data_IF_883949655763
#
_entry.id   IF_883949655763
#
_cell.length_a   1.000
_cell.length_b   1.000
_cell.length_c   1.000
_cell.angle_alpha   90.00
_cell.angle_beta   90.00
_cell.angle_gamma   90.00
#
_symmetry.space_group_name_H-M   'P 1'
#
loop_
_entity.id
_entity.type
_entity.pdbx_description
1 polymer ?
#
# COMPACT_ATOMS: atom_id res chain seq x y z
N UNK A 1 -4.94 13.55 18.16
CA UNK A 1 -3.92 12.81 17.05
C UNK A 1 -4.54 13.30 15.35
N UNK A 2 -5.73 13.21 15.44
CA UNK A 2 -6.37 13.87 14.25
C UNK A 2 -5.96 14.96 13.87
N UNK A 3 -5.91 16.11 14.53
CA UNK A 3 -5.81 17.28 14.31
C UNK A 3 -4.47 17.43 13.86
N UNK A 4 -3.36 16.85 14.34
CA UNK A 4 -2.02 16.65 13.76
C UNK A 4 -1.92 16.23 12.74
N UNK A 5 -2.75 14.99 12.03
CA UNK A 5 -2.51 14.18 11.00
C UNK A 5 -2.99 15.48 9.83
N UNK A 6 -3.91 16.11 10.09
CA UNK A 6 -4.74 16.92 9.07
C UNK A 6 -4.04 18.26 8.79
N UNK A 7 -2.96 18.72 9.67
CA UNK A 7 -2.70 19.95 9.77
C UNK A 7 -1.19 20.00 9.15
N UNK A 8 -0.82 19.03 9.71
CA UNK A 8 0.71 19.04 9.39
C UNK A 8 1.70 17.72 8.17
N UNK A 9 0.30 17.47 7.51
CA UNK A 9 0.65 16.03 6.85
C UNK A 9 -0.27 16.08 5.34
N UNK A 10 0.01 15.52 4.44
CA UNK A 10 -1.24 15.32 3.47
C UNK A 10 -2.10 14.06 3.22
N UNK A 11 -3.29 14.07 3.56
CA UNK A 11 -4.44 12.89 3.68
C UNK A 11 -5.34 13.14 2.43
N UNK A 12 -6.00 11.74 2.61
CA UNK A 12 -7.15 11.88 1.70
C UNK A 12 -8.49 11.66 2.42
N UNK A 13 -9.88 12.64 1.96
CA UNK A 13 -10.66 12.36 2.79
C UNK A 13 -11.72 11.77 1.94
N UNK A 14 -12.28 10.65 1.95
CA UNK A 14 -13.28 10.28 1.08
C UNK A 14 -14.61 10.57 1.55
N UNK A 15 -15.58 10.48 0.16
CA UNK A 15 -17.06 11.08 0.05
C UNK A 15 -18.12 10.03 -0.74
N UNK A 16 -19.18 9.69 -0.23
CA UNK A 16 -20.15 9.29 -1.62
C UNK A 16 -21.10 10.44 -1.83
N UNK A 17 -20.60 10.51 -3.06
CA UNK A 17 -22.26 11.87 -3.59
C UNK A 17 -23.30 11.28 -4.29
N UNK A 18 -24.31 11.54 -4.22
CA UNK A 18 -25.36 11.00 -4.16
C UNK A 18 -25.88 11.63 -6.29
N UNK A 19 -27.38 11.08 -6.39
CA UNK A 19 -27.46 11.48 -7.59
C UNK A 19 -27.87 13.04 -7.74
N UNK A 20 -28.47 13.98 -6.59
CA UNK A 20 -28.77 15.29 -6.50
C UNK A 20 -27.89 16.14 -6.05
N UNK A 21 -26.40 15.56 -6.29
CA UNK A 21 -25.04 16.19 -5.74
C UNK A 21 -24.30 16.49 -4.47
N UNK A 22 -25.39 15.58 -3.28
CA UNK A 22 -25.30 15.93 -2.06
C UNK A 22 -23.87 14.78 -1.57
N UNK A 23 -22.88 15.21 -0.67
CA UNK A 23 -22.01 14.53 -0.58
C UNK A 23 -21.85 13.90 1.13
N UNK A 24 -21.67 12.73 1.17
CA UNK A 24 -22.07 12.45 2.92
C UNK A 24 -20.00 11.78 3.09
N UNK A 25 -20.08 12.22 4.44
CA UNK A 25 -18.19 12.00 4.77
C UNK A 25 -18.59 10.11 4.97
N UNK A 26 -17.41 9.63 4.79
CA UNK A 26 -17.14 8.40 4.70
C UNK A 26 -16.39 8.18 5.45
N UNK A 27 -14.78 8.48 5.49
CA UNK A 27 -13.51 8.29 6.17
C UNK A 27 -12.47 9.24 5.96
N UNK A 28 -11.65 9.15 6.61
CA UNK A 28 -10.06 9.87 6.11
C UNK A 28 -8.83 8.97 6.68
N UNK A 29 -8.17 9.27 4.88
CA UNK A 29 -6.36 8.47 5.76
C UNK A 29 -5.79 9.48 5.93
N UNK A 30 -5.10 9.58 7.16
CA UNK A 30 -3.95 11.00 6.81
C UNK A 30 -2.93 9.99 6.34
N UNK A 31 -2.96 9.73 5.44
CA UNK A 31 -1.71 8.99 5.17
C UNK A 31 -1.58 9.18 3.51
N UNK A 32 -1.13 9.04 2.49
CA UNK A 32 -0.52 8.78 1.03
C UNK A 32 -1.57 7.50 0.65
N UNK A 33 -1.76 7.21 -0.52
CA UNK A 33 -2.85 6.58 -0.90
C UNK A 33 -2.59 6.02 -1.92
N UNK A 34 -2.62 4.66 -2.51
CA UNK A 34 -2.12 4.19 -3.86
C UNK A 34 -2.41 5.23 -4.95
N UNK A 35 -3.72 5.63 -4.99
CA UNK A 35 -4.38 6.27 -6.11
C UNK A 35 -3.85 7.78 -5.90
N UNK A 36 -2.95 8.52 -5.13
CA UNK A 36 -2.60 9.67 -5.14
C UNK A 36 -1.81 10.23 -6.59
N UNK A 37 -1.70 9.21 -7.62
CA UNK A 37 -1.12 9.70 -9.04
C UNK A 37 -2.01 10.35 -9.64
N UNK A 38 -3.07 10.12 -9.38
CA UNK A 38 -4.29 11.54 -10.26
C UNK A 38 -4.23 12.38 -9.81
N UNK A 39 -3.83 12.51 -8.64
CA UNK A 39 -4.20 14.17 -8.20
C UNK A 39 -3.18 14.47 -8.47
N UNK A 40 -1.95 14.19 -8.14
CA UNK A 40 -0.43 15.12 -8.65
C UNK A 40 -0.58 15.02 -10.24
N UNK A 41 -1.12 13.74 -11.12
CA UNK A 41 -1.33 13.79 -12.67
C UNK A 41 -1.55 15.14 -12.98
N UNK A 42 -3.21 15.94 -12.72
CA UNK A 42 -4.00 16.73 -12.80
C UNK A 42 -3.59 17.85 -12.14
N UNK A 43 -3.24 17.98 -11.11
CA UNK A 43 -2.28 19.70 -10.16
C UNK A 43 -0.75 19.67 -10.33
N UNK A 44 -0.20 18.52 -10.90
CA UNK A 44 1.26 19.05 -10.90
C UNK A 44 1.79 19.14 -9.34
N UNK A 45 0.88 18.73 -8.33
CA UNK A 45 2.09 18.83 -7.07
C UNK A 45 2.57 17.49 -6.92
N UNK A 46 3.44 17.41 -6.34
CA UNK A 46 4.31 16.23 -5.86
C UNK A 46 3.65 16.17 -4.19
N UNK A 47 2.88 15.22 -4.29
CA UNK A 47 2.19 15.09 -2.39
C UNK A 47 3.52 14.63 -1.32
N UNK A 48 4.64 13.33 -2.45
CA UNK A 48 5.35 13.18 -0.94
C UNK A 48 6.00 13.77 -0.85
N UNK A 49 6.40 14.74 -1.82
CA UNK A 49 7.31 16.19 -1.72
C UNK A 49 7.17 17.36 -0.53
N UNK A 50 5.68 17.29 -0.72
CA UNK A 50 4.51 17.74 0.11
C UNK A 50 4.77 17.62 1.32
N UNK A 51 4.61 16.31 1.67
CA UNK A 51 4.70 15.91 2.98
C UNK A 51 5.60 15.91 4.10
N UNK A 52 7.03 16.09 3.04
CA UNK A 52 7.97 16.22 4.06
C UNK A 52 8.28 17.70 3.87
N UNK A 53 8.38 18.36 3.32
CA UNK A 53 8.15 19.96 3.26
C UNK A 53 7.14 20.49 4.31
N UNK A 54 6.13 20.04 4.45
CA UNK A 54 5.07 20.24 5.25
C UNK A 54 5.76 19.69 7.11
N UNK A 55 5.99 18.39 6.87
CA UNK A 55 6.69 18.28 8.32
C UNK A 55 7.75 19.04 8.53
N UNK A 56 8.53 19.55 7.49
CA UNK A 56 9.90 20.16 8.11
C UNK A 56 9.28 21.18 8.91
N UNK A 57 8.14 21.55 8.31
CA UNK A 57 7.46 23.11 9.09
C UNK A 57 7.35 24.20 8.13
N UNK A 58 7.70 23.74 6.64
CA UNK A 58 7.47 24.65 5.79
C UNK A 58 5.97 25.08 5.59
N UNK A 59 5.63 26.43 4.83
CA UNK A 59 4.08 26.38 4.67
C UNK A 59 3.33 26.01 3.35
N UNK A 60 2.16 25.42 3.46
CA UNK A 60 1.51 25.09 2.49
C UNK A 60 1.66 26.27 1.25
N UNK A 61 2.41 27.11 1.68
CA UNK A 61 2.54 28.20 0.28
C UNK A 61 3.66 28.46 0.07
N UNK A 62 5.12 26.95 0.34
CA UNK A 62 6.21 27.46 0.19
C UNK A 62 6.62 26.65 -1.36
N UNK A 63 7.13 27.39 -2.01
CA UNK A 63 7.47 27.52 -3.67
C UNK A 63 7.27 26.25 -4.24
N UNK A 64 8.01 25.73 -3.61
CA UNK A 64 8.39 24.15 -3.51
C UNK A 64 7.13 22.78 -3.26
N UNK A 65 6.20 23.69 -3.04
CA UNK A 65 5.27 22.68 -2.47
C UNK A 65 4.27 22.97 -3.76
N UNK A 66 4.30 24.25 -4.36
CA UNK A 66 3.63 24.34 -5.43
C UNK A 66 1.89 24.67 -5.25
N UNK A 67 1.28 25.09 -4.02
CA UNK A 67 -0.35 24.97 -3.96
C UNK A 67 -0.66 26.44 -3.94
N UNK A 68 0.46 27.43 -2.90
CA UNK A 68 -0.28 28.96 -3.26
C UNK A 68 -1.08 28.90 -2.11
N UNK A 69 -1.89 29.56 -3.06
CA UNK A 69 -3.51 30.01 -2.23
C UNK A 69 -4.65 28.89 -3.03
N UNK A 70 -5.22 28.48 -1.97
CA UNK A 70 -6.42 26.62 -2.26
C UNK A 70 -7.42 27.54 -3.51
N UNK A 71 -7.69 28.76 -3.62
CA UNK A 71 -8.60 29.65 -4.87
C UNK A 71 -7.80 29.41 -5.99
N UNK A 72 -6.50 29.76 -6.03
CA UNK A 72 -5.73 29.40 -7.03
C UNK A 72 -5.56 28.13 -7.65
N UNK A 73 -5.90 26.70 -7.01
CA UNK A 73 -4.90 25.59 -7.13
C UNK A 73 -6.16 25.24 -8.74
N UNK A 74 -5.71 24.85 -9.99
CA UNK A 74 -6.33 24.37 -10.94
C UNK A 74 -6.26 23.10 -11.13
N UNK A 75 -7.31 22.29 -11.42
CA UNK A 75 -7.39 21.18 -12.00
C UNK A 75 -7.27 20.64 -12.80
N UNK A 76 -6.23 20.37 -14.27
CA UNK A 76 -5.89 20.69 -15.31
C UNK A 76 -6.42 19.30 -16.33
N UNK A 77 -7.16 19.30 -16.92
CA UNK A 77 -7.78 17.36 -17.55
C UNK A 77 -8.21 16.62 -16.49
N UNK A 78 -7.84 15.37 -16.96
CA UNK A 78 -8.71 14.33 -16.28
C UNK A 78 -7.24 13.45 -16.34
N UNK A 79 -7.16 12.33 -15.09
CA UNK A 79 -6.81 11.17 -14.85
C UNK A 79 -7.30 10.38 -14.73
N UNK A 80 -6.53 9.19 -15.16
CA UNK A 80 -7.09 7.71 -14.69
C UNK A 80 -6.01 7.07 -14.25
N UNK A 81 -6.10 6.30 -12.86
CA UNK A 81 -4.91 5.24 -12.78
C UNK A 81 -5.81 3.44 -12.50
N UNK A 82 -4.91 2.93 -13.54
CA UNK A 82 -5.17 1.73 -13.91
C UNK A 82 -3.97 0.47 -12.62
N UNK A 83 -4.29 -0.20 -11.84
CA UNK A 83 -3.67 -1.11 -11.04
C UNK A 83 -3.21 -2.60 -12.31
N UNK A 84 -2.53 -2.47 -12.41
CA UNK A 84 -2.27 -4.09 -13.20
C UNK A 84 -1.37 -5.15 -12.33
N UNK A 85 -2.68 -5.88 -12.06
CA UNK A 85 -2.40 -7.21 -10.97
C UNK A 85 -1.73 -8.54 -11.89
N UNK A 86 -1.02 -9.46 -11.24
CA UNK A 86 -1.19 -10.74 -11.25
C UNK A 86 -2.23 -11.54 -10.87
N UNK A 87 -3.86 -11.75 -11.60
CA UNK A 87 -4.83 -11.93 -11.33
C UNK A 87 -5.79 -12.51 -12.27
N UNK A 88 -6.75 -13.73 -12.48
CA UNK A 88 -6.99 -13.76 -13.48
C UNK A 88 -8.21 -13.65 -13.49
N UNK A 89 -8.97 -12.26 -14.14
CA UNK A 89 -10.31 -12.19 -14.26
C UNK A 89 -11.28 -13.22 -14.41
N UNK A 90 -10.44 -14.17 -15.38
CA UNK A 90 -11.68 -15.18 -15.61
C UNK A 90 -11.85 -15.83 -14.14
N UNK A 91 -11.01 -16.18 -13.51
CA UNK A 91 -11.51 -17.17 -12.08
C UNK A 91 -11.30 -16.39 -11.17
N UNK A 92 -12.64 -15.35 -11.08
CA UNK A 92 -12.99 -14.78 -9.80
C UNK A 92 -11.57 -13.88 -9.22
N UNK A 93 -10.65 -13.23 -9.94
CA UNK A 93 -9.21 -12.97 -9.62
C UNK A 93 -8.67 -13.23 -8.85
N UNK A 94 -8.63 -14.88 -8.78
CA UNK A 94 -8.02 -16.02 -8.39
C UNK A 94 -5.90 -15.42 -8.37
N UNK A 95 -5.38 -14.86 -7.37
CA UNK A 95 -3.82 -14.28 -7.98
C UNK A 95 -2.81 -15.66 -8.80
N UNK A 96 -2.21 -15.13 -10.01
CA UNK A 96 -1.78 -15.67 -10.56
C UNK A 96 -0.03 -16.06 -10.53
N UNK A 97 0.54 -17.35 -10.26
CA UNK A 97 2.38 -17.08 -10.19
C UNK A 97 2.78 -18.19 -11.48
N UNK A 98 3.94 -17.52 -11.06
CA UNK A 98 4.91 -18.05 -11.95
C UNK A 98 5.92 -17.22 -12.20
N UNK A 99 7.04 -17.72 -13.35
CA UNK A 99 8.78 -16.94 -13.94
C UNK A 99 7.57 -15.85 -15.10
N UNK A 100 7.94 -14.52 -14.71
CA UNK A 100 7.58 -13.21 -15.81
C UNK A 100 8.60 -13.31 -16.62
N UNK A 101 8.14 -14.13 -18.58
CA UNK A 101 8.92 -14.25 -19.42
C UNK A 101 9.12 -13.31 -19.99
N UNK A 102 8.47 -12.41 -20.50
CA UNK A 102 8.57 -11.45 -21.05
C UNK A 102 7.76 -9.99 -20.05
N UNK A 103 8.36 -8.63 -20.14
CA UNK A 103 8.05 -7.72 -19.53
C UNK A 103 8.09 -6.28 -20.27
N UNK A 104 7.48 -5.93 -20.46
CA UNK A 104 7.40 -4.25 -20.98
C UNK A 104 6.24 -3.74 -21.11
N UNK A 105 6.62 -2.24 -20.65
CA UNK A 105 5.20 -1.31 -20.35
C UNK A 105 5.05 -0.23 -21.28
N UNK A 106 3.87 0.34 -21.56
CA UNK A 106 3.64 1.18 -22.38
C UNK A 106 4.25 2.54 -22.05
N UNK A 107 4.65 3.28 -22.63
CA UNK A 107 5.02 5.15 -22.15
C UNK A 107 4.21 5.83 -23.16
N UNK A 108 5.00 7.19 -22.91
CA UNK A 108 4.59 8.26 -23.65
C UNK A 108 4.08 9.70 -23.03
N UNK A 109 3.79 11.06 -23.32
CA UNK A 109 3.31 11.87 -22.87
C UNK A 109 2.05 11.46 -22.30
N UNK A 110 1.52 11.99 -21.44
CA UNK A 110 0.57 11.42 -20.15
C UNK A 110 0.37 10.26 -20.11
N UNK A 111 1.45 9.58 -19.60
CA UNK A 111 1.64 8.50 -18.74
C UNK A 111 2.65 8.35 -17.88
N UNK A 112 2.19 8.01 -16.96
CA UNK A 112 3.06 7.86 -15.85
C UNK A 112 3.00 6.31 -15.17
N UNK A 113 4.22 5.78 -15.12
CA UNK A 113 4.28 4.67 -14.69
C UNK A 113 5.01 4.23 -13.32
N UNK A 114 4.03 3.60 -11.80
CA UNK A 114 4.33 3.60 -10.55
C UNK A 114 4.84 2.22 -10.78
N UNK A 115 6.18 1.32 -11.05
CA UNK A 115 6.01 -0.08 -10.91
C UNK A 115 6.90 -0.54 -9.39
N UNK A 116 6.80 -1.92 -9.42
CA UNK A 116 7.16 -2.34 -8.02
C UNK A 116 8.78 -2.80 -8.97
N UNK A 117 9.48 -3.37 -8.20
CA UNK A 117 10.65 -4.31 -8.66
C UNK A 117 10.61 -5.59 -9.59
N UNK A 118 9.48 -5.16 -10.53
CA UNK A 118 8.99 -6.41 -11.60
C UNK A 118 9.20 -6.38 -13.06
N UNK A 119 10.44 -7.17 -13.44
CA UNK A 119 11.07 -7.50 -15.04
C UNK A 119 10.99 -8.86 -15.48
N UNK A 120 11.55 -8.95 -16.37
CA UNK A 120 11.65 -10.26 -17.22
C UNK A 120 12.99 -11.07 -16.33
N UNK A 121 12.31 -12.23 -15.96
CA UNK A 121 12.95 -12.58 -14.96
C UNK A 121 12.74 -12.89 -13.87
N UNK A 122 11.91 -11.95 -13.40
CA UNK A 122 10.95 -11.87 -12.13
C UNK A 122 10.37 -12.89 -11.93
N UNK A 123 9.82 -13.62 -10.45
CA UNK A 123 8.86 -14.77 -10.22
C UNK A 123 8.04 -13.98 -9.22
N UNK A 124 6.80 -14.05 -9.36
CA UNK A 124 5.64 -14.24 -9.16
C UNK A 124 5.01 -15.38 -8.13
N UNK A 125 5.50 -14.70 -6.61
CA UNK A 125 5.28 -15.60 -5.43
C UNK A 125 3.49 -15.83 -5.23
N UNK A 126 3.19 -16.33 -4.57
CA UNK A 126 1.96 -16.33 -3.78
C UNK A 126 2.07 -15.44 -2.53
N UNK A 127 3.02 -15.35 -2.23
CA UNK A 127 2.86 -14.70 -0.85
C UNK A 127 3.42 -13.28 -0.64
N UNK A 128 3.55 -12.89 -2.00
CA UNK A 128 3.49 -10.96 -2.14
C UNK A 128 2.17 -10.53 -2.68
N UNK A 129 2.03 -9.20 -2.41
CA UNK A 129 1.21 -8.70 -3.51
C UNK A 129 0.83 -8.50 -4.94
N UNK A 130 -0.18 -9.06 -5.48
CA UNK A 130 -0.57 -9.19 -7.18
C UNK A 130 0.08 -7.94 -8.10
N UNK A 131 0.36 -6.45 -7.48
CA UNK A 131 0.25 -5.63 -8.16
C UNK A 131 1.55 -5.71 -8.71
N UNK A 132 1.71 -5.43 -10.29
CA UNK A 132 2.76 -4.99 -10.48
C UNK A 132 3.09 -3.38 -11.23
N UNK A 133 2.16 -3.12 -11.97
CA UNK A 133 2.42 -1.37 -12.10
C UNK A 133 1.40 -0.74 -12.01
N UNK A 134 1.34 0.51 -11.49
CA UNK A 134 0.69 1.33 -11.67
C UNK A 134 0.27 2.19 -12.83
N UNK A 135 -0.63 2.48 -14.09
CA UNK A 135 -0.82 2.61 -15.04
C UNK A 135 -1.26 4.08 -15.17
N UNK A 136 -1.11 5.41 -14.64
CA UNK A 136 -1.70 6.63 -14.72
C UNK A 136 -1.39 7.35 -15.99
N UNK A 137 -2.83 7.54 -16.49
CA UNK A 137 -2.83 8.34 -17.75
C UNK A 137 -3.33 9.54 -17.42
N UNK A 138 -2.95 10.53 -18.74
CA UNK A 138 -3.56 12.40 -18.21
C UNK A 138 -3.70 12.60 -19.32
N UNK A 139 -5.13 13.22 -19.44
CA UNK A 139 -5.34 13.63 -21.10
C UNK A 139 -6.47 15.51 -20.89
N UNK A 140 -6.46 15.98 -21.24
CA UNK A 140 -7.43 16.98 -21.82
C UNK A 140 -8.87 17.13 -21.34
N UNK A 141 -9.28 15.63 -22.00
CA UNK A 141 -10.66 15.30 -21.80
C UNK A 141 -11.05 14.12 -21.62
N UNK A 142 -11.95 13.82 -20.87
CA UNK A 142 -12.47 12.55 -20.08
C UNK A 142 -12.49 11.50 -21.30
N UNK A 143 -13.21 11.53 -22.56
CA UNK A 143 -12.87 10.52 -23.49
C UNK A 143 -11.47 10.31 -23.89
N UNK A 144 -10.53 11.17 -24.26
CA UNK A 144 -9.33 11.06 -24.26
C UNK A 144 -8.31 11.05 -23.53
N UNK A 145 -8.44 10.62 -22.15
CA UNK A 145 -7.90 10.12 -21.37
C UNK A 145 -8.57 8.68 -21.02
N UNK A 146 -9.72 8.20 -21.12
CA UNK A 146 -10.15 6.66 -21.64
C UNK A 146 -9.02 6.09 -23.03
N UNK A 147 -9.62 6.59 -24.07
CA UNK A 147 -8.36 6.26 -24.87
C UNK A 147 -7.12 6.26 -24.36
N UNK A 148 -6.22 6.94 -24.04
CA UNK A 148 -4.77 6.84 -23.52
C UNK A 148 -4.74 5.80 -23.06
N UNK A 149 -5.36 5.49 -21.57
CA UNK A 149 -5.42 4.40 -20.95
C UNK A 149 -5.24 3.04 -21.32
N UNK A 150 -6.46 2.95 -22.34
CA UNK A 150 -6.80 1.51 -22.94
C UNK A 150 -5.11 1.68 -23.77
N UNK A 151 -4.68 2.57 -24.43
CA UNK A 151 -3.63 2.25 -25.08
C UNK A 151 -2.36 1.91 -24.48
N UNK A 152 -2.11 2.58 -23.20
CA UNK A 152 -0.94 2.53 -22.16
C UNK A 152 -1.13 0.75 -21.73
N UNK A 153 -2.50 0.58 -21.14
CA UNK A 153 -2.62 -0.81 -20.38
C UNK A 153 -2.57 -1.62 -21.63
N UNK A 154 -3.07 -1.63 -23.25
CA UNK A 154 -2.69 -2.68 -23.91
C UNK A 154 -1.44 -3.18 -24.27
N UNK A 155 -0.43 -2.11 -24.09
CA UNK A 155 1.03 -1.85 -24.63
C UNK A 155 1.56 -2.40 -23.39
N UNK A 156 1.22 -2.89 -22.17
CA UNK A 156 1.47 -3.70 -20.95
C UNK A 156 1.81 -4.81 -21.64
N UNK A 157 3.00 -5.29 -21.96
CA UNK A 157 3.10 -6.59 -22.27
C UNK A 157 3.66 -7.57 -21.67
N UNK A 158 2.99 -8.50 -20.77
CA UNK A 158 3.39 -9.62 -19.62
C UNK A 158 3.07 -10.75 -20.24
N UNK A 159 4.10 -11.86 -20.09
CA UNK A 159 3.54 -13.43 -20.46
C UNK A 159 4.32 -14.09 -19.47
N UNK A 160 4.21 -15.17 -19.14
CA UNK A 160 4.47 -15.80 -17.83
C UNK A 160 3.19 -16.12 -16.69
N UNK A 161 2.73 -15.38 -16.79
CA UNK A 161 1.91 -15.17 -15.94
C UNK A 161 0.30 -14.55 -16.44
N UNK A 162 -1.11 -14.87 -15.50
CA UNK A 162 -2.09 -13.55 -15.88
C UNK A 162 -2.25 -13.01 -15.30
N UNK A 163 -2.31 -11.41 -16.21
CA UNK A 163 -3.09 -10.18 -15.44
C UNK A 163 -4.56 -10.36 -15.92
N UNK A 164 -5.03 -8.67 -15.33
CA UNK A 164 -6.46 -8.52 -14.57
C UNK A 164 -6.53 -7.18 -16.20
N UNK A 165 -5.51 -6.82 -16.70
CA UNK A 165 -5.24 -6.37 -17.94
C UNK A 165 -6.50 -6.48 -18.82
N UNK A 166 -7.17 -7.55 -19.68
CA UNK A 166 -8.67 -7.56 -20.49
C UNK A 166 -9.55 -7.48 -19.51
N UNK A 167 -9.54 -7.11 -18.22
CA UNK A 167 -10.85 -6.80 -17.37
C UNK A 167 -10.67 -5.15 -17.70
N UNK A 168 -9.38 -4.68 -17.07
CA UNK A 168 -9.44 -3.24 -16.96
C UNK A 168 -9.10 -2.85 -18.49
N UNK A 169 -8.86 -3.35 -19.19
CA UNK A 169 -9.52 -2.86 -20.42
C UNK A 169 -10.88 -3.00 -21.16
N UNK A 170 -11.91 -3.73 -21.03
CA UNK A 170 -13.25 -3.86 -21.16
C UNK A 170 -13.97 -2.43 -20.07
N UNK A 171 -13.42 -1.98 -18.84
CA UNK A 171 -13.94 -0.97 -18.32
C UNK A 171 -13.55 0.48 -18.95
N UNK A 172 -12.43 0.11 -19.32
CA UNK A 172 -12.06 1.54 -20.20
C UNK A 172 -12.64 2.05 -21.11
N UNK A 173 -13.35 1.07 -22.04
CA UNK A 173 -13.64 0.93 -23.25
C UNK A 173 -15.43 0.66 -23.46
N UNK A 174 -15.90 0.52 -22.11
CA UNK A 174 -17.57 0.44 -21.59
C UNK A 174 -18.49 1.89 -21.73
N UNK A 175 -18.90 2.05 -22.87
CA UNK A 175 -19.88 3.33 -22.93
C UNK A 175 -20.28 4.17 -21.84
N UNK A 176 -20.57 3.32 -20.69
CA UNK A 176 -21.14 3.99 -19.41
C UNK A 176 -19.74 4.59 -18.59
N UNK A 177 -18.58 3.92 -18.54
CA UNK A 177 -17.44 4.69 -17.79
C UNK A 177 -17.06 5.34 -19.31
N UNK A 178 -16.88 5.44 -19.96
CA UNK A 178 -16.23 6.67 -20.85
C UNK A 178 -17.71 7.98 -20.88
N UNK A 179 -18.70 7.68 -20.72
CA UNK A 179 -19.71 8.75 -20.38
C UNK A 179 -19.60 9.35 -19.09
N UNK A 180 -18.86 8.84 -18.20
CA UNK A 180 -18.26 9.33 -17.16
C UNK A 180 -19.85 9.10 -16.25
N UNK A 181 -20.88 7.98 -16.69
CA UNK A 181 -21.79 7.84 -16.00
C UNK A 181 -22.37 6.47 -14.69
N UNK A 182 -20.49 6.05 -14.41
CA UNK A 182 -20.51 4.66 -13.59
C UNK A 182 -20.93 5.26 -11.84
N UNK A 183 -21.15 4.52 -11.24
CA UNK A 183 -22.12 4.25 -9.89
C UNK A 183 -21.35 3.34 -9.28
N UNK A 184 -21.69 2.99 -7.59
CA UNK A 184 -20.36 1.93 -6.85
C UNK A 184 -20.86 0.36 -7.40
N UNK A 185 -22.29 0.57 -8.00
CA UNK A 185 -22.32 -1.13 -8.49
C UNK A 185 -22.47 -1.29 -9.84
N UNK A 186 -21.52 -0.53 -10.29
CA UNK A 186 -21.37 -0.57 -12.17
C UNK A 186 -20.88 -1.99 -12.45
N UNK A 187 -19.72 -2.54 -11.62
CA UNK A 187 -19.11 -3.50 -11.96
C UNK A 187 -20.31 -4.91 -11.81
N UNK A 188 -20.83 -4.78 -10.57
CA UNK A 188 -21.69 -6.32 -10.80
C UNK A 188 -22.97 -6.36 -11.36
N UNK A 189 -23.51 -4.96 -11.95
CA UNK A 189 -24.63 -5.03 -12.51
C UNK A 189 -24.01 -5.35 -14.15
N UNK A 190 -22.70 -5.64 -14.55
CA UNK A 190 -21.88 -5.29 -15.88
C UNK A 190 -21.55 -6.49 -16.06
N UNK A 191 -22.00 -7.35 -16.38
CA UNK A 191 -21.55 -9.23 -16.45
C UNK A 191 -20.31 -8.80 -17.81
N UNK A 192 -21.00 -8.45 -18.68
CA UNK A 192 -19.84 -8.26 -20.14
C UNK A 192 -18.48 -7.68 -19.64
N UNK A 193 -18.32 -7.08 -18.53
CA UNK A 193 -17.10 -7.02 -18.14
C UNK A 193 -16.30 -8.11 -18.13
N UNK A 194 -16.89 -8.88 -17.51
CA UNK A 194 -16.02 -10.62 -17.35
C UNK A 194 -16.16 -11.20 -18.61
N UNK A 195 -16.62 -10.45 -19.67
CA UNK A 195 -15.67 -11.67 -20.94
C UNK A 195 -14.79 -11.12 -21.99
N UNK A 196 -14.00 -12.56 -21.85
CA UNK A 196 -13.15 -12.05 -22.17
C UNK A 196 -12.73 -13.10 -23.98
N UNK A 197 -12.46 -12.25 -24.49
CA UNK A 197 -11.99 -13.45 -25.36
C UNK A 197 -10.78 -13.60 -25.44
N UNK A 198 -10.52 -15.16 -26.02
CA UNK A 198 -9.36 -15.85 -25.58
C UNK A 198 -8.36 -15.59 -26.72
N UNK A 199 -7.04 -14.94 -26.00
CA UNK A 199 -6.26 -14.95 -27.03
C UNK A 199 -5.42 -16.04 -27.63
N UNK A 200 -5.52 -16.10 -28.95
CA UNK A 200 -4.98 -17.65 -29.89
C UNK A 200 -3.39 -17.48 -29.15
N UNK A 201 -2.93 -17.47 -28.25
CA UNK A 201 -1.13 -17.65 -27.84
C UNK A 201 -0.34 -18.64 -27.89
N UNK A 202 0.00 -19.26 -29.64
CA UNK A 202 0.03 -20.47 -29.89
C UNK A 202 1.80 -20.01 -28.99
N UNK A 203 2.56 -19.09 -28.81
CA UNK A 203 3.86 -19.46 -27.86
C UNK A 203 3.64 -19.37 -26.51
N UNK A 204 2.47 -18.81 -26.11
CA UNK A 204 2.28 -19.12 -24.81
C UNK A 204 1.42 -21.08 -24.16
N UNK A 205 1.25 -21.52 -25.65
CA UNK A 205 1.06 -22.84 -25.44
C UNK A 205 2.23 -23.86 -25.78
N UNK A 206 3.60 -23.37 -26.32
CA UNK A 206 4.68 -23.53 -26.89
C UNK A 206 5.68 -23.62 -25.19
N UNK A 207 5.46 -22.49 -24.85
CA UNK A 207 6.15 -21.97 -23.44
C UNK A 207 5.37 -22.98 -22.33
N UNK A 208 4.28 -23.63 -22.16
CA UNK A 208 3.61 -24.40 -21.37
C UNK A 208 3.91 -25.94 -21.35
N UNK A 209 4.14 -26.34 -22.85
CA UNK A 209 4.89 -27.46 -23.33
C UNK A 209 6.72 -27.75 -22.85
N UNK A 210 7.47 -26.89 -22.96
CA UNK A 210 8.35 -26.64 -22.87
C UNK A 210 8.53 -27.11 -21.25
N UNK A 211 7.63 -25.69 -20.57
CA UNK A 211 8.06 -25.79 -19.11
C UNK A 211 6.92 -27.16 -18.63
N UNK A 212 6.44 -27.24 -18.32
CA UNK A 212 5.49 -29.10 -18.02
C UNK A 212 6.67 -30.07 -18.52
N UNK A 213 7.71 -30.33 -19.70
CA UNK A 213 8.61 -30.99 -20.05
C UNK A 213 9.59 -30.87 -19.04
N UNK A 214 9.95 -29.55 -18.61
CA UNK A 214 11.64 -29.32 -17.93
C UNK A 214 11.00 -29.67 -16.14
N UNK A 215 9.63 -28.96 -15.85
CA UNK A 215 9.25 -29.32 -14.59
C UNK A 215 8.96 -30.63 -13.94
N UNK A 216 8.43 -31.34 -15.09
CA UNK A 216 8.28 -32.77 -14.57
C UNK A 216 9.78 -33.92 -14.96
N UNK A 217 10.67 -33.19 -15.34
CA UNK A 217 11.79 -33.69 -15.56
C UNK A 217 12.72 -33.62 -14.19
N UNK A 218 12.44 -35.26 -13.38
CA UNK A 218 13.37 -35.39 -12.66
C UNK A 218 14.83 -34.60 -12.33
N UNK A 219 15.41 -34.35 -13.33
CA UNK A 219 16.95 -34.21 -13.05
C UNK A 219 16.63 -32.54 -13.41
N UNK A 220 16.14 -31.79 -13.39
CA UNK A 220 16.16 -30.39 -12.86
C UNK A 220 17.02 -29.55 -11.90
N UNK A 221 17.70 -29.14 -11.60
CA UNK A 221 18.62 -28.36 -10.80
C UNK A 221 17.62 -27.66 -9.98
N UNK A 222 17.13 -27.86 -8.66
CA UNK A 222 16.51 -27.07 -7.95
C UNK A 222 17.20 -25.65 -7.82
N UNK A 223 16.69 -24.34 -7.96
CA UNK A 223 17.11 -23.07 -7.69
C UNK A 223 17.43 -23.37 -6.37
N UNK A 224 18.74 -23.06 -5.31
CA UNK A 224 18.83 -22.68 -4.42
C UNK A 224 18.87 -20.99 -4.07
N UNK A 225 17.81 -20.90 -3.18
CA UNK A 225 17.59 -19.38 -3.26
C UNK A 225 18.27 -19.17 -1.89
N UNK A 226 19.06 -17.46 -2.38
CA UNK A 226 19.90 -17.20 -1.16
C UNK A 226 19.44 -17.19 0.00
N UNK A 227 19.96 -17.82 0.69
CA UNK A 227 19.05 -17.22 2.57
C UNK A 227 19.32 -15.95 2.88
N UNK A 228 17.89 -15.19 3.26
CA UNK A 228 17.72 -13.12 3.38
C UNK A 228 19.25 -13.26 4.53
N UNK A 229 19.48 -11.99 4.13
CA UNK A 229 20.62 -11.30 5.01
C UNK A 229 20.04 -10.30 6.00
N UNK A 230 19.60 -10.50 7.32
CA UNK A 230 19.12 -9.63 8.12
C UNK A 230 20.59 -8.95 8.54
N UNK A 231 19.96 -7.77 9.04
CA UNK A 231 20.88 -6.53 9.47
C UNK A 231 21.19 -6.75 11.30
N UNK A 232 22.11 -7.06 11.49
CA UNK A 232 22.65 -7.56 13.15
C UNK A 232 22.74 -5.93 14.04
N UNK A 233 22.59 -6.04 14.85
CA UNK A 233 23.07 -5.00 15.91
C UNK A 233 24.58 -5.02 15.80
N UNK A 234 25.28 -3.63 16.04
CA UNK A 234 26.67 -4.16 15.90
C UNK A 234 26.71 -3.58 17.61
N UNK A 235 25.59 -3.29 18.52
CA UNK A 235 25.88 -2.66 19.89
C UNK A 235 24.97 -3.82 20.57
N UNK A 236 25.09 -3.30 21.83
CA UNK A 236 23.93 -4.16 23.23
C UNK A 236 23.14 -2.82 23.12
N UNK A 237 21.88 -2.93 22.85
CA UNK A 237 20.63 -1.43 22.93
C UNK A 237 20.36 -2.01 23.57
N UNK A 238 20.00 -0.74 24.72
CA UNK A 238 19.10 -0.71 25.95
C UNK A 238 18.00 0.15 25.87
N UNK A 239 17.11 0.48 26.88
CA UNK A 239 16.22 1.05 26.82
C UNK A 239 16.92 2.69 26.66
N UNK A 240 17.97 3.16 27.02
CA UNK A 240 18.34 4.42 27.31
C UNK A 240 18.91 5.18 25.83
N UNK A 241 18.95 4.06 24.81
CA UNK A 241 19.34 4.27 23.51
C UNK A 241 18.39 4.88 22.57
N UNK A 242 16.74 5.21 23.05
CA UNK A 242 15.66 6.25 22.34
C UNK A 242 14.58 6.88 23.09
N UNK A 243 14.15 6.96 22.52
CA UNK A 243 12.44 7.59 23.01
C UNK A 243 11.79 6.86 24.31
N UNK A 244 11.49 5.48 23.82
CA UNK A 244 11.16 4.98 25.09
C UNK A 244 11.43 5.28 26.39
N UNK A 245 12.68 5.08 27.08
CA UNK A 245 12.78 5.78 28.41
C UNK A 245 11.90 6.99 29.17
N UNK A 246 11.70 7.67 28.00
CA UNK A 246 11.14 9.53 28.27
C UNK A 246 9.72 8.89 28.49
N UNK A 247 9.24 7.67 27.38
CA UNK A 247 7.58 7.65 27.99
C UNK A 247 7.93 6.99 29.42
N UNK A 248 8.54 5.94 28.96
CA UNK A 248 8.43 4.92 30.82
C UNK A 248 8.91 5.52 31.79
N UNK A 249 9.73 7.02 31.72
CA UNK A 249 9.77 7.81 33.00
C UNK A 249 9.05 8.89 33.18
N UNK A 250 8.88 9.71 32.23
CA UNK A 250 7.85 10.80 32.84
C UNK A 250 6.75 10.76 31.88
N UNK A 251 6.56 9.75 31.37
CA UNK A 251 4.87 9.92 30.93
C UNK A 251 4.60 10.32 29.51
N UNK A 252 3.32 9.92 28.79
CA UNK A 252 3.38 10.68 27.90
C UNK A 252 3.19 12.10 27.39
N UNK A 253 2.54 12.79 28.62
CA UNK A 253 2.38 14.10 28.43
C UNK A 253 4.38 14.91 28.47
N UNK A 254 5.13 13.95 28.82
CA UNK A 254 6.90 14.12 28.33
C UNK A 254 7.15 14.11 26.73
N UNK A 255 6.25 12.79 26.47
CA UNK A 255 6.39 12.78 25.29
C UNK A 255 6.31 14.03 23.98
N UNK A 256 4.67 14.52 24.52
CA UNK A 256 4.09 15.32 23.85
C UNK A 256 4.85 16.66 23.78
N UNK A 257 4.96 16.99 24.99
CA UNK A 257 5.92 18.44 24.99
C UNK A 257 7.21 18.25 24.10
N UNK A 258 8.05 16.88 24.23
CA UNK A 258 9.59 16.89 23.30
C UNK A 258 8.90 16.80 22.05
N UNK A 259 7.76 16.43 21.78
CA UNK A 259 7.24 16.13 20.15
C UNK A 259 6.77 17.87 19.62
N UNK A 260 6.64 18.28 20.70
CA UNK A 260 5.93 19.79 20.24
C UNK A 260 6.97 20.84 19.92
N UNK A 261 8.39 20.16 20.65
CA UNK A 261 9.83 20.48 20.87
C UNK A 261 10.58 20.85 19.55
N UNK A 262 10.58 19.57 18.84
CA UNK A 262 10.77 19.18 17.74
C UNK A 262 11.13 20.45 16.40
N UNK A 263 12.43 20.41 16.02
CA UNK A 263 12.75 21.37 14.12
C UNK A 263 12.98 20.38 13.75
N UNK A 264 13.03 19.22 13.84
CA UNK A 264 13.42 17.82 12.84
C UNK A 264 12.37 16.77 12.57
N UNK A 265 12.23 16.57 11.01
CA UNK A 265 10.98 15.63 10.99
C UNK A 265 11.16 14.25 11.87
N UNK A 266 10.07 13.71 12.45
CA UNK A 266 10.12 12.61 12.79
C UNK A 266 9.51 11.76 12.18
N UNK A 267 10.21 10.85 12.20
CA UNK A 267 10.12 9.68 11.46
C UNK A 267 9.45 7.82 12.09
N UNK A 268 8.07 7.75 11.56
CA UNK A 268 7.97 6.51 12.35
C UNK A 268 8.04 5.37 11.12
N UNK A 269 8.82 4.19 11.12
CA UNK A 269 8.86 2.85 10.47
C UNK A 269 7.32 2.08 10.55
N UNK A 270 7.09 1.71 9.36
CA UNK A 270 6.28 1.16 9.81
C UNK A 270 5.73 -0.74 8.69
N UNK A 271 7.34 -0.75 9.04
CA UNK A 271 7.51 -2.54 8.61
C UNK A 271 6.87 -3.56 8.84
N UNK A 272 6.49 -3.40 10.32
CA UNK A 272 5.79 -4.39 11.24
C UNK A 272 4.58 -4.25 11.10
N UNK A 273 4.11 -3.70 10.61
CA UNK A 273 2.50 -3.47 10.09
C UNK A 273 2.10 -3.17 8.73
N UNK A 274 2.03 -1.80 8.10
CA UNK A 274 1.82 -0.96 7.08
C UNK A 274 2.22 -1.73 5.94
N UNK A 275 3.94 -1.71 5.96
CA UNK A 275 4.50 -2.76 4.87
C UNK A 275 4.47 -4.20 4.33
N UNK A 276 4.54 -5.07 5.49
CA UNK A 276 3.71 -6.20 5.48
C UNK A 276 2.70 -6.76 4.80
N UNK A 277 1.28 -5.22 5.39
CA UNK A 277 0.13 -5.81 5.50
C UNK A 277 -0.26 -5.26 3.89
N UNK A 278 0.39 -4.18 2.80
CA UNK A 278 0.58 -4.22 1.78
C UNK A 278 1.30 -4.68 0.82
N UNK A 279 2.37 -5.12 1.23
CA UNK A 279 3.24 -6.15 0.14
C UNK A 279 3.51 -7.59 0.47
N UNK A 280 3.11 -8.04 1.54
CA UNK A 280 2.99 -9.41 1.61
C UNK A 280 1.73 -10.27 2.17
N UNK A 281 1.06 -9.86 1.64
CA UNK A 281 -0.88 -10.17 2.08
C UNK A 281 -0.73 -10.54 3.82
N UNK A 282 -0.17 -9.60 4.62
CA UNK A 282 -0.50 -9.65 5.56
C UNK A 282 0.48 -10.93 6.35
N UNK A 283 1.13 -11.34 5.74
CA UNK A 283 1.90 -12.70 6.18
C UNK A 283 2.74 -13.23 6.96
N UNK A 284 3.71 -12.29 7.02
CA UNK A 284 5.31 -11.68 7.76
C UNK A 284 4.88 -12.63 9.48
N UNK A 285 5.53 -13.36 9.61
CA UNK A 285 4.69 -14.33 10.73
C UNK A 285 6.36 -13.61 11.83
N UNK A 286 5.69 -13.29 13.23
CA UNK A 286 6.46 -13.06 14.30
C UNK A 286 8.10 -13.33 14.26
N UNK A 287 8.35 -14.77 13.79
CA UNK A 287 9.57 -15.67 14.16
C UNK A 287 10.36 -14.84 13.12
N UNK A 288 10.02 -14.10 11.47
CA UNK A 288 10.56 -13.67 10.66
C UNK A 288 11.07 -12.13 11.23
N UNK A 289 9.64 -11.48 12.00
CA UNK A 289 10.61 -10.45 12.35
C UNK A 289 11.52 -9.75 13.66
N UNK A 290 11.41 -11.22 14.11
CA UNK A 290 12.36 -11.17 15.43
C UNK A 290 13.95 -11.36 14.59
N UNK A 291 14.14 -11.91 13.46
CA UNK A 291 15.27 -12.23 12.85
C UNK A 291 15.74 -10.88 12.27
N UNK A 292 14.88 -9.57 12.17
CA UNK A 292 15.48 -8.17 11.85
C UNK A 292 15.47 -7.34 13.15
N UNK A 293 14.58 -8.14 14.55
CA UNK A 293 14.62 -6.89 15.30
C UNK A 293 15.40 -5.87 16.22
N UNK A 294 16.87 -6.60 16.41
CA UNK A 294 18.04 -6.62 17.41
C UNK A 294 18.52 -5.47 16.22
N UNK A 295 18.60 -5.73 14.78
CA UNK A 295 19.02 -4.37 13.62
C UNK A 295 18.23 -3.68 13.89
N UNK A 296 16.87 -3.59 13.93
CA UNK A 296 15.53 -2.19 13.82
C UNK A 296 15.67 -1.66 14.90
N UNK A 297 16.19 -2.33 15.95
CA UNK A 297 16.51 -1.46 17.38
C UNK A 297 17.99 -0.24 17.02
N UNK A 298 18.65 -0.87 16.77
CA UNK A 298 19.96 0.03 16.69
C UNK A 298 19.85 0.80 15.34
N UNK A 299 19.08 -0.04 14.19
CA UNK A 299 19.72 0.80 13.38
C UNK A 299 18.79 2.31 13.80
N UNK A 300 17.60 1.96 13.63
CA UNK A 300 16.25 3.30 13.91
C UNK A 300 16.11 3.42 15.35
N UNK A 301 17.20 3.72 15.83
CA UNK A 301 16.89 3.76 17.44
C UNK A 301 16.31 5.37 17.58
N UNK A 302 17.35 6.23 16.42
CA UNK A 302 16.44 7.52 16.58
C UNK A 302 15.24 8.28 15.96
N UNK A 303 14.12 6.97 15.16
CA UNK A 303 12.54 6.86 14.92
C UNK A 303 12.20 7.52 16.35
N UNK A 304 10.74 7.68 16.08
CA UNK A 304 10.25 8.33 16.64
C UNK A 304 9.07 7.14 17.21
N UNK A 305 8.47 6.21 16.29
CA UNK A 305 7.73 5.17 16.67
C UNK A 305 8.07 3.73 15.57
N UNK A 306 7.53 2.63 15.95
CA UNK A 306 7.67 1.41 14.85
C UNK A 306 6.09 1.17 15.13
N UNK A 307 5.52 1.52 14.06
CA UNK A 307 4.16 0.46 13.71
C UNK A 307 4.21 -0.81 13.85
N UNK A 308 3.75 -1.58 14.80
CA UNK A 308 3.26 -2.53 15.38
C UNK A 308 2.61 -3.51 14.22
N UNK A 309 1.00 -3.11 14.85
CA UNK A 309 -0.19 -4.04 14.30
C UNK A 309 -1.36 -2.73 14.36
N UNK A 310 -2.24 -3.52 13.82
CA UNK A 310 -3.88 -2.62 13.64
C UNK A 310 -4.66 -3.35 12.47
N UNK A 311 -5.67 -3.35 12.73
CA UNK A 311 -6.88 -3.16 11.30
C UNK A 311 -6.33 -5.12 11.40
N UNK A 312 -6.19 -5.02 9.93
CA UNK A 312 -6.46 -6.08 9.65
C UNK A 312 -4.43 -7.40 10.08
N UNK A 313 -3.71 -6.83 10.39
CA UNK A 313 -2.79 -7.49 10.95
C UNK A 313 -2.97 -8.09 12.30
N UNK A 314 -3.76 -7.55 12.78
CA UNK A 314 -3.67 -8.28 14.05
C UNK A 314 -5.00 -9.42 13.84
N UNK A 315 -5.87 -9.20 13.38
CA UNK A 315 -6.86 -10.18 12.51
C UNK A 315 -6.39 -11.55 11.75
N UNK A 316 -5.46 -11.34 11.16
CA UNK A 316 -4.86 -12.06 10.16
C UNK A 316 -3.86 -12.40 10.85
N UNK A 317 -2.97 -11.98 11.89
CA UNK A 317 -2.39 -13.00 12.97
C UNK A 317 -3.24 -14.15 13.93
N UNK A 318 -4.31 -13.88 14.21
CA UNK A 318 -4.90 -15.18 14.53
C UNK A 318 -5.66 -16.05 13.93
N UNK A 319 -6.28 -15.07 12.74
CA UNK A 319 -6.87 -16.11 11.84
C UNK A 319 -6.27 -17.17 10.59
N UNK A 320 -5.47 -16.48 10.32
CA UNK A 320 -4.19 -17.38 9.84
C UNK A 320 -2.92 -17.74 9.54
N UNK A 321 -2.45 -16.86 10.87
CA UNK A 321 -0.81 -17.49 11.27
C UNK A 321 -0.95 -18.58 12.23
N UNK A 322 -2.09 -18.62 13.01
CA UNK A 322 -2.18 -18.58 14.47
C UNK A 322 -1.07 -18.45 15.21
N UNK A 323 -0.80 -17.08 14.98
CA UNK A 323 -0.09 -16.54 16.18
C UNK A 323 -0.61 -15.63 17.10
N UNK A 324 -0.85 -15.36 18.36
CA UNK A 324 -0.98 -14.23 19.02
C UNK A 324 -0.35 -12.49 18.64
N UNK A 325 -0.72 -11.66 18.46
CA UNK A 325 -0.99 -10.52 18.49
C UNK A 325 0.01 -9.97 19.78
N UNK A 326 -0.47 -10.08 20.84
CA UNK A 326 -0.10 -10.05 21.82
C UNK A 326 1.02 -10.39 21.98
N UNK A 327 1.42 -11.79 22.51
CA UNK A 327 2.94 -12.66 22.45
C UNK A 327 3.87 -11.71 21.28
N UNK A 328 3.16 -12.02 19.84
CA UNK A 328 4.12 -10.95 19.29
C UNK A 328 4.49 -9.77 19.36
N UNK A 329 4.12 -8.98 20.27
CA UNK A 329 4.44 -7.50 20.99
C UNK A 329 5.14 -7.72 22.14
N UNK A 330 5.27 -8.32 22.57
CA UNK A 330 5.83 -8.72 24.23
C UNK A 330 6.91 -9.42 23.61
N UNK A 331 7.15 -10.21 22.54
CA UNK A 331 8.55 -10.83 22.11
C UNK A 331 9.37 -9.87 21.45
N UNK A 332 8.68 -8.54 20.35
CA UNK A 332 9.45 -7.82 19.72
C UNK A 332 9.97 -6.84 20.98
N UNK A 333 9.17 -6.38 22.48
CA UNK A 333 9.39 -5.58 22.78
C UNK A 333 10.66 -5.56 23.65
N UNK A 334 11.09 -7.30 24.12
CA UNK A 334 12.14 -7.96 24.63
C UNK A 334 13.36 -7.65 23.46
N UNK A 335 13.29 -7.32 21.99
CA UNK A 335 14.37 -6.98 21.38
C UNK A 335 14.87 -5.55 20.73
N UNK A 336 13.56 -4.81 21.19
CA UNK A 336 13.75 -3.39 20.75
C UNK A 336 12.99 -2.62 21.98
N UNK A 337 13.92 -2.61 23.12
CA UNK A 337 13.59 -1.71 24.12
C UNK A 337 13.65 -0.33 23.72
N UNK A 338 14.07 0.19 23.18
CA UNK A 338 14.19 1.90 23.27
C UNK A 338 13.28 2.66 22.08
N UNK A 339 12.76 1.66 21.00
CA UNK A 339 11.54 2.88 20.21
C UNK A 339 10.48 2.77 21.16
N UNK A 340 9.89 3.67 21.02
CA UNK A 340 7.98 3.59 21.18
C UNK A 340 7.26 3.04 20.29
N UNK A 341 6.38 1.86 20.52
CA UNK A 341 5.69 1.03 19.82
C UNK A 341 3.86 1.54 19.37
N UNK A 342 3.51 1.91 17.98
CA UNK A 342 2.20 2.19 17.86
C UNK A 342 1.55 1.19 17.22
N UNK A 343 0.34 1.53 17.95
CA UNK A 343 -1.04 0.89 17.22
C UNK A 343 -1.94 1.47 16.38
N UNK A 344 -2.66 0.90 15.36
CA UNK A 344 -3.48 1.69 14.83
C UNK A 344 -4.58 1.02 15.21
N UNK A 345 -5.77 1.99 15.72
CA UNK A 345 -7.37 1.58 15.60
C UNK A 345 -8.07 2.35 14.73
N UNK A 346 -8.99 1.50 14.32
CA UNK A 346 -10.43 1.96 13.40
C UNK A 346 -11.44 2.99 14.08
N UNK A 347 -11.35 3.69 14.72
CA UNK A 347 -12.05 4.04 15.92
C UNK A 347 -13.09 2.83 16.29
N UNK A 348 -14.30 2.69 16.39
CA UNK A 348 -15.27 2.17 17.00
C UNK A 348 -15.24 0.37 16.42
N UNK A 349 -14.40 0.34 15.08
CA UNK A 349 -13.79 -0.64 14.79
C UNK A 349 -12.74 -1.20 15.47
N UNK A 350 -12.04 -1.01 16.34
CA UNK A 350 -11.10 -1.71 16.66
C UNK A 350 -9.94 -2.05 15.62
N UNK A 351 -10.13 -2.87 15.72
CA UNK A 351 -8.96 -3.89 14.27
C UNK A 351 -9.80 -5.27 13.60
N UNK A 352 -11.01 -5.34 14.03
CA UNK A 352 -11.67 -5.64 13.21
C UNK A 352 -12.70 -5.00 11.84
N UNK A 353 -13.97 -5.63 11.42
CA UNK A 353 -14.73 -5.47 10.58
C UNK A 353 -15.69 -4.75 10.67
N UNK A 354 -16.74 -4.78 12.00
CA UNK A 354 -17.56 -4.43 12.43
C UNK A 354 -17.63 -3.52 13.61
N UNK A 355 -18.89 -2.71 14.27
CA UNK A 355 -18.47 -1.78 15.19
C UNK A 355 -18.83 -2.18 16.67
N UNK A 356 -17.86 -2.42 17.41
CA UNK A 356 -18.02 -2.77 18.65
C UNK A 356 -18.65 -1.97 20.04
N UNK A 357 -19.07 -2.36 21.08
CA UNK A 357 -19.36 -1.32 21.81
C UNK A 357 -18.68 -0.38 22.36
N UNK A 358 -18.56 1.01 23.39
CA UNK A 358 -17.97 1.63 23.72
C UNK A 358 -16.97 0.92 24.93
N UNK A 359 -17.46 0.18 25.78
CA UNK A 359 -17.21 -0.64 26.86
C UNK A 359 -15.75 -1.78 26.28
N UNK A 360 -16.47 -2.55 25.12
CA UNK A 360 -15.20 -3.28 24.46
C UNK A 360 -13.84 -2.49 23.93
N UNK A 361 -14.55 -1.21 23.26
CA UNK A 361 -13.37 -0.51 22.67
C UNK A 361 -12.46 0.32 23.71
N UNK A 362 -13.38 0.45 24.95
CA UNK A 362 -12.47 1.20 25.87
C UNK A 362 -11.08 0.12 26.60
N UNK A 363 -12.18 -1.02 27.17
CA UNK A 363 -11.16 -2.19 27.46
C UNK A 363 -10.05 -2.71 26.67
N UNK A 364 -9.89 -2.85 25.11
CA UNK A 364 -8.73 -3.10 24.59
C UNK A 364 -7.54 -2.05 24.23
N UNK A 365 -8.31 -0.34 24.28
CA UNK A 365 -7.59 0.05 24.07
C UNK A 365 -6.68 0.40 25.55
N UNK A 366 -7.13 -0.01 26.86
CA UNK A 366 -6.56 -0.18 28.01
C UNK A 366 -5.43 -1.37 27.94
N UNK A 367 -6.16 -2.04 27.77
CA UNK A 367 -4.42 -3.58 27.38
C UNK A 367 -3.70 -3.13 26.44
N UNK A 368 -4.00 -2.69 25.55
CA UNK A 368 -2.88 -2.43 24.61
C UNK A 368 -2.16 -1.15 24.84
N UNK A 369 -2.50 -0.77 25.82
CA UNK A 369 -1.85 0.25 26.42
C UNK A 369 -0.81 0.18 27.35
N UNK A 370 -1.15 -1.46 28.31
CA UNK A 370 -0.65 -2.42 29.39
C UNK A 370 0.43 -3.42 28.68
N UNK A 371 0.39 -3.73 27.49
CA UNK A 371 1.51 -4.36 26.33
C UNK A 371 2.40 -3.11 26.28
#
# INVERSE_FOLDING_TARGET
GSEMCIRDSAGTVEFLVDKSGNYYFIEMNPRIQVEHTVTEMVTSIDLVRAQILIAEGQPISHPEIGLGDQNNLKVNGYAIQCRVTTEDPANNFAPDNGKIEAYRSGGGFGVRLDGGNVGTGSIISPYYDSLLVKVTSWDCTFPAVCRKATRAINEEHVRGVKTNIPFVTNILTHPTFVAGKCHTKFIDETPELFEFTESRDRATRVLKYIANIQVNNPDAERHQYDTPRFPKAQREITKQDGLKLLLDTDGPEAVKEWVLGQKKLLITDTTMRDAHQSLLSTRLRTRDMLKGADGTADILADCFSLEMWGGATFDTAYRFLHESPWERLEMLREKIPNIPFQMLLRGSNLVGYASYPDNLVRAFIAESARE
#
